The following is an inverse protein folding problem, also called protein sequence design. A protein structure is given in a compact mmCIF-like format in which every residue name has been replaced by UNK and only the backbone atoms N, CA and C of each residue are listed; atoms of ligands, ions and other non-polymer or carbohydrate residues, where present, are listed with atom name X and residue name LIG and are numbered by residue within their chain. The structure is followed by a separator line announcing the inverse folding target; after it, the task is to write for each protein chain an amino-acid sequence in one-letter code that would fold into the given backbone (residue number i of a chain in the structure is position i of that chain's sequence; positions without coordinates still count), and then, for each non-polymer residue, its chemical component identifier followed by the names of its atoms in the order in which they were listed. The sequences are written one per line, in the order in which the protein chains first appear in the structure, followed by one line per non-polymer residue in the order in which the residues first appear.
data_IF_183598226805
#
_entry.id   IF_183598226805
#
_cell.length_a   1.000
_cell.length_b   1.000
_cell.length_c   1.000
_cell.angle_alpha   90.00
_cell.angle_beta   90.00
_cell.angle_gamma   90.00
#
_symmetry.space_group_name_H-M   'P 1'
#
loop_
_entity.id
_entity.type
_entity.pdbx_description
1 polymer ?
#
# COMPACT_ATOMS: atom_id res chain seq x y z
N UNK A 1 29.36 -20.98 -12.60
CA UNK A 1 27.95 -21.27 -12.84
C UNK A 1 27.20 -20.94 -11.66
N UNK A 2 26.85 -19.74 -11.42
CA UNK A 2 25.56 -19.88 -10.55
C UNK A 2 24.18 -19.98 -11.15
N UNK A 3 23.67 -21.54 -10.46
CA UNK A 3 22.35 -21.42 -11.07
C UNK A 3 21.13 -20.90 -10.17
N UNK A 4 20.35 -20.38 -10.46
CA UNK A 4 19.63 -19.50 -9.88
C UNK A 4 18.61 -20.74 -9.09
N UNK A 5 18.54 -19.71 -7.52
CA UNK A 5 17.80 -20.64 -6.65
C UNK A 5 16.52 -21.27 -7.21
N UNK A 6 16.33 -23.11 -7.42
CA UNK A 6 15.45 -23.02 -7.23
C UNK A 6 14.21 -23.20 -6.13
N UNK A 7 12.84 -21.74 -6.37
CA UNK A 7 11.99 -21.87 -5.15
C UNK A 7 11.39 -22.70 -5.46
N UNK A 8 11.27 -23.29 -4.18
CA UNK A 8 9.71 -24.69 -4.19
C UNK A 8 8.77 -23.93 -3.45
N UNK A 9 7.79 -23.24 -3.95
CA UNK A 9 6.68 -22.52 -3.92
C UNK A 9 5.76 -23.62 -3.22
N UNK A 10 5.27 -23.75 -2.44
CA UNK A 10 4.46 -25.00 -1.54
C UNK A 10 2.78 -24.57 -2.33
N UNK A 11 2.55 -23.25 -2.69
CA UNK A 11 1.30 -22.88 -3.37
C UNK A 11 1.31 -23.06 -4.89
N UNK A 12 0.52 -22.84 -5.59
CA UNK A 12 0.74 -22.78 -7.23
C UNK A 12 1.11 -21.29 -7.63
N UNK A 13 1.59 -20.41 -6.49
CA UNK A 13 1.33 -19.04 -6.74
C UNK A 13 2.93 -18.94 -7.55
N UNK A 14 3.24 -17.76 -8.38
CA UNK A 14 4.26 -17.76 -8.78
C UNK A 14 4.89 -16.47 -8.12
N UNK A 15 4.18 -15.51 -7.60
CA UNK A 15 4.46 -13.94 -7.38
C UNK A 15 3.36 -13.49 -6.09
N UNK A 16 3.77 -12.89 -5.07
CA UNK A 16 2.95 -12.21 -4.49
C UNK A 16 3.07 -10.30 -4.17
N UNK A 17 2.09 -9.95 -4.54
CA UNK A 17 2.23 -8.47 -4.96
C UNK A 17 1.49 -7.89 -3.60
N UNK A 18 1.82 -6.88 -2.80
CA UNK A 18 1.31 -6.44 -2.08
C UNK A 18 1.16 -4.64 -1.83
N UNK A 19 -0.30 -4.41 -1.25
CA UNK A 19 -0.58 -2.91 -0.95
C UNK A 19 0.10 -2.55 0.32
N UNK A 20 -0.03 -1.32 0.84
CA UNK A 20 1.25 -0.63 0.92
C UNK A 20 0.69 -0.18 2.46
N UNK A 21 -0.62 0.90 2.61
CA UNK A 21 -1.45 0.89 3.75
C UNK A 21 -2.42 0.42 4.26
N UNK A 22 -2.64 0.06 5.10
CA UNK A 22 -3.47 -1.09 5.87
C UNK A 22 -3.12 -2.61 5.47
N UNK A 23 -2.06 -2.44 4.55
CA UNK A 23 -1.33 -3.90 4.31
C UNK A 23 -0.40 -4.22 4.85
N UNK A 24 1.09 -3.33 5.04
CA UNK A 24 2.13 -4.03 5.63
C UNK A 24 2.63 -2.62 6.30
N UNK A 25 1.89 -1.53 6.44
CA UNK A 25 2.21 -0.47 7.42
C UNK A 25 0.83 0.45 7.62
N UNK A 26 0.74 1.41 8.82
CA UNK A 26 0.23 2.25 9.41
C UNK A 26 0.61 3.58 9.61
N UNK A 27 0.52 4.35 8.54
CA UNK A 27 1.35 6.08 8.62
C UNK A 27 0.29 7.03 9.08
N UNK A 28 -0.78 6.43 9.36
CA UNK A 28 -2.38 7.03 9.39
C UNK A 28 -1.55 8.66 10.65
N UNK A 29 -1.24 8.11 11.50
CA UNK A 29 -1.06 9.45 12.42
C UNK A 29 0.11 10.33 12.11
N UNK A 30 1.33 9.72 11.25
CA UNK A 30 2.08 10.92 10.55
C UNK A 30 1.15 11.55 9.49
N UNK A 31 0.72 10.99 8.64
CA UNK A 31 -0.10 12.12 7.72
C UNK A 31 -1.02 13.13 8.36
N UNK A 32 -2.00 12.42 9.14
CA UNK A 32 -2.67 12.94 10.35
C UNK A 32 -1.30 14.50 10.90
N UNK A 33 -0.42 14.36 11.11
CA UNK A 33 0.34 15.22 12.06
C UNK A 33 0.63 16.62 10.79
N UNK A 34 1.05 15.59 9.33
CA UNK A 34 1.05 16.99 8.36
C UNK A 34 -0.02 17.64 7.56
N UNK A 35 -1.04 17.26 7.31
CA UNK A 35 -2.22 17.34 7.16
C UNK A 35 -2.77 18.90 8.08
N UNK A 36 -2.89 18.34 9.14
CA UNK A 36 -3.04 19.23 10.26
C UNK A 36 -2.21 20.63 10.70
N UNK A 37 -0.87 20.38 10.39
CA UNK A 37 -0.17 21.32 9.62
C UNK A 37 -0.63 22.23 8.65
N UNK A 38 -0.96 21.60 7.32
CA UNK A 38 -0.80 22.16 5.98
C UNK A 38 -2.02 23.06 6.59
N UNK A 39 -3.11 22.33 7.08
CA UNK A 39 -4.46 23.04 7.49
C UNK A 39 -4.31 24.44 8.27
N UNK A 40 -3.62 24.22 8.88
CA UNK A 40 -2.99 25.54 9.83
C UNK A 40 -2.13 26.95 9.59
N UNK A 41 -1.55 26.23 8.64
CA UNK A 41 -0.24 27.02 7.31
C UNK A 41 -1.57 27.67 6.41
N UNK A 42 -2.79 27.33 6.00
CA UNK A 42 -3.94 27.92 5.33
C UNK A 42 -5.05 28.85 6.27
N UNK A 43 -4.48 28.73 7.49
CA UNK A 43 -5.31 29.97 8.52
C UNK A 43 -6.98 28.82 9.15
N UNK A 44 -6.88 27.41 8.37
CA UNK A 44 -8.44 26.99 8.80
C UNK A 44 -8.35 26.20 10.08
N UNK A 45 -9.59 26.23 10.63
CA UNK A 45 -9.69 25.84 11.90
C UNK A 45 -10.03 24.49 11.50
N UNK A 46 -9.92 23.67 10.45
CA UNK A 46 -10.52 22.01 10.17
C UNK A 46 -9.46 20.95 10.64
N UNK A 47 -9.80 20.34 11.54
CA UNK A 47 -8.90 19.16 11.28
C UNK A 47 -9.32 18.03 11.31
N UNK A 48 -8.53 17.09 10.62
CA UNK A 48 -8.57 15.55 10.61
C UNK A 48 -7.57 15.06 11.84
N UNK A 49 -8.15 13.77 11.79
CA UNK A 49 -7.93 12.53 12.73
C UNK A 49 -7.21 11.43 12.13
N UNK A 50 -6.69 10.64 12.73
CA UNK A 50 -6.35 9.14 11.89
C UNK A 50 -7.09 8.39 11.84
N UNK A 51 -8.08 7.90 11.97
CA UNK A 51 -9.02 7.16 11.62
C UNK A 51 -10.18 7.87 10.35
N UNK A 52 -9.92 9.15 10.14
CA UNK A 52 -10.40 10.14 8.95
C UNK A 52 -9.22 9.85 7.91
N UNK A 53 -8.24 9.52 8.42
CA UNK A 53 -6.85 9.01 7.17
C UNK A 53 -7.08 7.47 6.88
N UNK A 54 -7.08 6.89 7.79
CA UNK A 54 -7.54 5.18 7.67
C UNK A 54 -8.79 4.99 6.43
N UNK A 55 -9.77 6.28 6.47
CA UNK A 55 -10.77 5.96 6.30
C UNK A 55 -10.65 6.09 4.75
N UNK A 56 -10.21 7.33 4.09
CA UNK A 56 -9.71 6.98 2.97
C UNK A 56 -8.61 6.61 2.27
N UNK A 57 -7.67 6.04 2.99
CA UNK A 57 -6.46 5.34 2.52
C UNK A 57 -6.83 4.23 1.70
N UNK A 58 -5.82 3.92 0.65
CA UNK A 58 -5.92 3.56 -0.78
C UNK A 58 -6.74 3.82 -1.73
N UNK A 59 -7.41 5.06 -1.83
CA UNK A 59 -7.58 6.19 -2.86
C UNK A 59 -6.45 6.34 -3.43
N UNK A 60 -5.92 7.12 -4.53
CA UNK A 60 -5.18 8.31 -5.36
C UNK A 60 -5.03 9.68 -3.76
N UNK A 61 -4.21 10.27 -3.56
CA UNK A 61 -4.32 11.13 -2.96
C UNK A 61 -4.85 12.34 -3.15
N UNK A 62 -5.09 13.18 -4.75
CA UNK A 62 -6.28 14.13 -5.01
C UNK A 62 -7.64 13.57 -4.05
N UNK A 63 -8.07 12.53 -4.37
CA UNK A 63 -9.31 12.16 -4.08
C UNK A 63 -9.04 12.14 -2.37
N UNK A 64 -8.80 11.50 -1.92
CA UNK A 64 -8.43 11.74 0.14
C UNK A 64 -8.51 12.91 0.35
N UNK A 65 -7.87 14.34 -0.39
CA UNK A 65 -8.02 15.68 -0.02
C UNK A 65 -9.80 15.94 0.14
N UNK A 66 -10.25 15.46 -1.38
CA UNK A 66 -11.46 16.27 -1.31
C UNK A 66 -12.57 15.06 -1.17
N UNK A 67 -12.53 14.13 -0.07
CA UNK A 67 -13.36 12.98 0.51
C UNK A 67 -13.23 13.85 2.25
N UNK A 68 -11.65 14.00 2.54
CA UNK A 68 -11.99 14.67 3.90
C UNK A 68 -11.86 16.27 4.11
N UNK A 69 -11.72 16.78 3.28
CA UNK A 69 -11.97 18.17 3.27
C UNK A 69 -12.64 18.59 1.94
N UNK A 70 -14.06 18.36 2.59
CA UNK A 70 -15.10 18.84 1.45
C UNK A 70 -15.42 20.22 0.85
N UNK A 71 -15.36 21.23 2.19
CA UNK A 71 -15.60 22.25 2.26
C UNK A 71 -14.38 23.25 1.35
N UNK A 72 -13.40 22.54 0.31
CA UNK A 72 -12.24 23.15 -0.14
C UNK A 72 -13.17 22.88 -1.55
N UNK A 73 -13.65 22.10 -1.76
CA UNK A 73 -14.01 21.68 -2.73
C UNK A 73 -14.73 22.57 -3.80
N UNK A 74 -13.89 22.55 -5.09
CA UNK A 74 -13.30 21.94 -5.95
C UNK A 74 -11.62 22.10 -5.48
N UNK A 75 -10.89 21.42 -5.28
CA UNK A 75 -9.34 21.50 -4.26
C UNK A 75 -8.80 21.99 -5.64
N UNK A 76 -8.24 23.48 -5.16
CA UNK A 76 -7.09 23.92 -5.82
C UNK A 76 -5.66 23.35 -6.07
N UNK A 77 -5.09 22.61 -6.89
CA UNK A 77 -3.83 22.43 -6.79
C UNK A 77 -2.74 22.66 -6.05
N UNK A 78 -3.00 23.99 -5.69
CA UNK A 78 -2.21 25.05 -4.62
C UNK A 78 -2.16 24.00 -3.15
N UNK A 79 -3.60 24.15 -3.07
CA UNK A 79 -3.76 22.96 -2.04
C UNK A 79 -3.31 21.61 -1.82
N UNK A 80 -3.45 20.97 -3.49
CA UNK A 80 -3.18 19.70 -3.32
C UNK A 80 -1.42 19.75 -2.98
N UNK A 81 -0.84 20.41 -3.44
CA UNK A 81 0.21 20.51 -3.27
C UNK A 81 0.98 20.69 -1.62
N UNK A 82 0.36 21.73 -1.36
CA UNK A 82 0.59 22.09 0.10
C UNK A 82 0.80 20.88 0.82
N UNK A 83 -0.88 20.12 0.69
CA UNK A 83 -1.49 19.16 2.04
C UNK A 83 0.31 17.83 1.61
N UNK A 84 0.16 17.73 0.21
CA UNK A 84 1.10 16.99 0.02
C UNK A 84 2.50 17.05 0.77
N UNK A 85 3.09 18.13 0.82
CA UNK A 85 4.46 18.72 1.07
C UNK A 85 4.77 18.82 2.42
N UNK A 86 3.24 18.99 3.26
CA UNK A 86 3.52 18.72 4.89
C UNK A 86 2.73 17.25 4.89
N UNK A 87 2.37 16.39 4.82
CA UNK A 87 2.03 14.92 4.42
C UNK A 87 3.79 14.47 4.79
N UNK A 88 4.36 15.13 3.56
CA UNK A 88 6.33 14.40 3.63
C UNK A 88 6.54 15.06 5.14
N UNK A 89 6.22 15.98 5.42
CA UNK A 89 7.34 16.41 6.48
C UNK A 89 6.56 15.65 7.78
N UNK A 90 5.24 15.22 8.18
CA UNK A 90 4.97 14.41 8.85
C UNK A 90 5.02 12.76 8.82
N UNK A 91 5.84 12.29 7.50
CA UNK A 91 6.01 10.73 7.70
C UNK A 91 7.68 11.32 7.40
N UNK A 92 8.33 12.28 7.53
CA UNK A 92 9.74 12.10 8.03
C UNK A 92 9.89 12.99 9.13
N UNK A 93 9.09 13.04 10.12
CA UNK A 93 9.01 12.80 11.51
C UNK A 93 8.33 11.77 12.28
N UNK A 94 7.51 11.43 11.72
CA UNK A 94 6.92 10.31 12.63
C UNK A 94 7.37 9.04 12.11
N UNK A 95 7.32 8.66 10.93
CA UNK A 95 6.83 7.91 10.10
C UNK A 95 6.18 6.86 10.36
N UNK A 96 5.74 5.78 9.29
CA UNK A 96 4.87 5.02 9.48
C UNK A 96 5.09 3.52 10.39
N UNK A 97 4.46 3.25 10.67
CA UNK A 97 4.33 1.60 11.46
C UNK A 97 4.20 0.81 10.78
N UNK A 98 5.19 -0.38 10.69
CA UNK A 98 5.03 -1.62 9.90
C UNK A 98 4.03 -2.86 11.45
N UNK A 99 3.22 -3.78 10.76
CA UNK A 99 2.04 -4.30 11.23
C UNK A 99 3.15 -5.40 11.56
N UNK A 100 2.36 -6.28 12.74
CA UNK A 100 3.47 -7.06 13.92
C UNK A 100 4.02 -8.03 12.54
N UNK A 101 5.03 -9.09 12.77
CA UNK A 101 5.40 -9.82 11.62
C UNK A 101 5.90 -9.46 10.25
N UNK A 102 5.64 -8.35 9.96
CA UNK A 102 5.60 -7.80 8.34
C UNK A 102 7.25 -7.55 8.26
N UNK A 103 7.88 -7.11 8.75
CA UNK A 103 9.66 -7.00 8.17
C UNK A 103 10.00 -8.70 8.52
N UNK A 104 9.94 -9.38 9.29
CA UNK A 104 10.59 -10.71 9.16
C UNK A 104 9.46 -11.74 8.26
N UNK A 105 8.48 -11.86 8.48
CA UNK A 105 7.53 -12.31 7.17
C UNK A 105 7.87 -11.79 5.81
N UNK A 106 7.98 -10.70 5.30
CA UNK A 106 8.72 -10.70 3.98
C UNK A 106 9.76 -10.93 3.71
N UNK A 107 11.28 -10.95 5.06
CA UNK A 107 12.17 -11.55 4.36
C UNK A 107 12.01 -13.12 3.89
N UNK A 108 11.33 -13.74 5.13
CA UNK A 108 10.93 -14.83 4.82
C UNK A 108 10.27 -15.27 3.16
N UNK A 109 9.24 -14.49 3.12
CA UNK A 109 8.66 -14.72 1.95
C UNK A 109 9.63 -14.21 0.51
N UNK A 110 10.51 -13.49 0.57
CA UNK A 110 11.08 -13.09 -0.53
C UNK A 110 12.41 -14.11 -0.62
N UNK A 111 12.57 -15.27 0.21
CA UNK A 111 13.50 -16.31 0.29
C UNK A 111 12.65 -17.23 -0.79
N UNK A 112 11.59 -17.21 -0.84
CA UNK A 112 10.41 -18.43 -1.83
C UNK A 112 9.52 -17.60 -2.92
N UNK A 113 9.33 -16.84 -2.81
CA UNK A 113 8.70 -16.00 -4.04
C UNK A 113 8.90 -14.17 -4.63
N UNK A 114 8.91 -14.04 -5.73
CA UNK A 114 9.17 -12.81 -6.18
C UNK A 114 7.53 -11.97 -5.88
N UNK A 115 8.74 -10.71 -4.78
CA UNK A 115 7.40 -10.17 -4.21
C UNK A 115 7.54 -8.56 -5.07
N UNK A 116 6.44 -7.85 -4.62
CA UNK A 116 5.76 -6.86 -5.64
C UNK A 116 5.04 -6.08 -4.62
N UNK A 117 5.04 -4.66 -4.97
CA UNK A 117 4.26 -3.65 -4.21
C UNK A 117 3.48 -2.63 -5.29
N UNK A 118 2.28 -2.72 -4.97
CA UNK A 118 1.26 -1.72 -5.90
C UNK A 118 0.33 -0.81 -5.06
N UNK A 119 0.72 0.48 -4.91
CA UNK A 119 -0.17 1.31 -4.28
C UNK A 119 -0.55 2.39 -4.93
N UNK A 120 -1.63 3.22 -4.55
CA UNK A 120 -2.28 4.23 -5.13
C UNK A 120 -1.68 5.52 -4.46
N UNK A 121 -0.55 5.35 -3.33
CA UNK A 121 0.06 6.49 -2.98
C UNK A 121 1.25 7.21 -4.17
N UNK A 122 1.37 8.62 -3.87
CA UNK A 122 2.60 9.19 -4.26
C UNK A 122 3.70 8.42 -4.61
N UNK A 123 5.07 8.95 -5.31
CA UNK A 123 6.20 8.03 -5.27
C UNK A 123 7.03 8.16 -4.23
N UNK A 124 6.99 9.59 -3.83
CA UNK A 124 7.81 10.08 -2.45
C UNK A 124 7.43 9.05 -0.95
N UNK A 125 6.20 8.32 -1.30
CA UNK A 125 5.72 7.74 -0.46
C UNK A 125 6.33 6.35 -0.19
N UNK A 126 6.21 5.93 -1.35
CA UNK A 126 6.47 4.64 -1.59
C UNK A 126 8.19 4.49 -1.01
N UNK A 127 9.04 5.32 -1.78
CA UNK A 127 10.26 5.64 -1.28
C UNK A 127 10.51 6.26 0.04
N UNK A 128 9.94 6.79 0.93
CA UNK A 128 9.69 6.77 2.18
C UNK A 128 9.30 5.84 3.18
N UNK A 129 8.92 4.83 2.57
CA UNK A 129 8.43 3.37 3.48
C UNK A 129 9.90 2.63 3.14
N UNK A 130 10.33 2.53 1.43
CA UNK A 130 11.35 1.43 1.65
C UNK A 130 12.64 2.07 2.57
N UNK A 131 12.49 3.19 2.99
CA UNK A 131 13.61 4.14 3.19
C UNK A 131 13.89 3.95 4.77
N UNK A 132 12.43 3.79 5.49
CA UNK A 132 12.49 3.96 6.71
C UNK A 132 12.42 2.88 6.86
N UNK A 133 11.89 1.43 6.38
CA UNK A 133 11.83 0.40 6.57
C UNK A 133 13.04 -0.50 6.21
N UNK A 134 13.76 0.16 5.59
CA UNK A 134 14.79 -0.84 4.92
C UNK A 134 14.76 -2.06 4.20
N UNK A 135 13.19 -2.40 3.61
CA UNK A 135 12.99 -3.55 3.23
C UNK A 135 12.95 -3.50 1.83
N UNK A 136 13.84 -2.63 0.85
CA UNK A 136 13.25 -2.76 -0.60
C UNK A 136 13.79 -3.55 -1.17
N UNK A 137 15.08 -4.43 -0.46
CA UNK A 137 15.72 -5.35 -1.16
C UNK A 137 14.88 -6.63 -1.25
N UNK A 138 13.49 -6.75 0.00
CA UNK A 138 12.59 -7.70 -0.43
C UNK A 138 11.70 -7.58 -1.71
N UNK A 139 11.59 -6.65 -2.38
CA UNK A 139 10.54 -7.01 -3.38
C UNK A 139 11.10 -6.80 -4.84
N UNK A 140 11.14 -7.27 -5.66
CA UNK A 140 11.48 -7.63 -6.89
C UNK A 140 11.00 -6.28 -7.80
N UNK A 141 10.05 -5.77 -7.57
CA UNK A 141 9.86 -4.34 -7.86
C UNK A 141 8.47 -3.90 -7.13
N UNK A 142 8.45 -2.84 -8.23
CA UNK A 142 6.87 -1.78 -7.83
C UNK A 142 6.35 -0.63 -8.22
N UNK A 143 4.92 -0.45 -7.98
CA UNK A 143 5.18 0.95 -9.13
C UNK A 143 3.18 1.43 -7.71
N UNK A 144 3.45 2.64 -8.19
CA UNK A 144 2.38 3.62 -7.45
C UNK A 144 1.73 4.73 -8.66
N UNK A 145 1.56 5.16 -7.67
CA UNK A 145 0.38 6.06 -8.62
C UNK A 145 0.62 7.08 -9.09
N UNK A 146 1.66 7.29 -7.70
CA UNK A 146 2.78 8.76 -8.26
C UNK A 146 3.56 8.54 -9.11
N UNK A 147 4.00 7.51 -9.73
CA UNK A 147 5.31 7.19 -10.90
C UNK A 147 3.84 6.77 -12.04
N UNK A 148 3.76 6.21 -12.05
CA UNK A 148 2.67 5.66 -13.40
C UNK A 148 1.27 6.38 -13.83
N UNK A 149 0.98 7.25 -12.77
CA UNK A 149 -0.54 8.01 -13.77
C UNK A 149 -1.12 7.26 -13.45
N UNK A 150 -1.20 5.79 -13.37
CA UNK A 150 -2.89 5.29 -13.28
C UNK A 150 -3.09 4.31 -12.63
N UNK A 151 -4.72 4.17 -12.69
CA UNK A 151 -5.23 3.57 -11.37
C UNK A 151 -4.41 1.90 -10.82
N UNK A 152 -4.88 1.52 -9.61
CA UNK A 152 -4.20 0.25 -9.28
C UNK A 152 -4.26 -1.16 -9.97
N UNK A 153 -5.95 -0.77 -10.74
CA UNK A 153 -5.94 -2.71 -11.69
C UNK A 153 -4.80 -2.29 -13.37
N UNK A 154 -4.61 -0.85 -13.33
CA UNK A 154 -3.86 -1.26 -14.62
C UNK A 154 -2.54 -1.26 -13.91
N UNK A 155 -1.91 -0.64 -13.19
CA UNK A 155 -0.30 -1.15 -12.45
C UNK A 155 -0.29 -2.32 -12.03
N UNK A 156 -1.54 -3.18 -11.90
CA UNK A 156 -1.19 -4.24 -11.41
C UNK A 156 -1.11 -5.28 -12.95
N UNK A 157 -2.02 -4.77 -13.83
CA UNK A 157 -1.65 -5.65 -15.11
C UNK A 157 -0.45 -5.52 -15.76
N UNK A 158 -0.01 -3.97 -15.73
CA UNK A 158 1.48 -3.80 -16.42
C UNK A 158 2.53 -4.70 -15.83
N UNK A 159 2.51 -4.71 -14.06
CA UNK A 159 3.16 -5.59 -13.26
C UNK A 159 2.93 -7.17 -13.80
N UNK A 160 2.34 -7.58 -14.14
CA UNK A 160 1.47 -9.07 -14.61
C UNK A 160 2.53 -9.02 -16.16
N UNK A 161 2.31 -8.50 -16.72
CA UNK A 161 3.13 -8.31 -18.12
C UNK A 161 4.18 -7.95 -18.17
N UNK A 162 5.05 -7.29 -17.47
CA UNK A 162 6.39 -6.81 -17.08
C UNK A 162 6.98 -8.45 -16.57
N UNK A 163 6.58 -8.59 -15.72
CA UNK A 163 7.43 -9.77 -15.03
C UNK A 163 6.71 -11.06 -15.57
N UNK A 164 6.05 -11.54 -16.24
CA UNK A 164 5.48 -12.63 -16.80
C UNK A 164 4.64 -13.38 -15.67
N UNK A 165 4.00 -12.53 -14.67
CA UNK A 165 3.64 -13.12 -13.96
C UNK A 165 2.37 -14.09 -14.29
N UNK A 166 2.48 -15.48 -14.20
CA UNK A 166 1.06 -16.27 -14.77
C UNK A 166 -0.30 -16.55 -13.76
N UNK A 167 0.27 -16.43 -12.64
CA UNK A 167 -0.66 -16.95 -11.30
C UNK A 167 -0.20 -16.19 -10.09
N UNK A 168 -0.76 -14.83 -10.01
CA UNK A 168 -0.05 -13.73 -8.50
C UNK A 168 -0.78 -13.90 -8.03
N UNK A 169 -0.89 -13.65 -6.59
CA UNK A 169 -1.66 -12.93 -6.15
C UNK A 169 -1.36 -11.54 -5.46
N UNK A 170 -2.78 -10.91 -4.75
CA UNK A 170 -2.92 -9.41 -4.71
C UNK A 170 -3.09 -9.53 -3.34
N UNK A 171 -2.08 -8.70 -2.27
CA UNK A 171 -2.34 -8.57 -0.70
C UNK A 171 -2.89 -7.49 -0.37
N UNK A 172 -4.12 -7.44 -0.02
CA UNK A 172 -4.86 -5.85 0.10
C UNK A 172 -6.12 -5.95 1.20
N UNK A 173 -5.88 -5.20 1.95
CA UNK A 173 -6.77 -4.49 2.74
C UNK A 173 -8.38 -4.03 2.87
N UNK A 174 -8.78 -3.49 1.54
CA UNK A 174 -9.80 -2.61 1.09
C UNK A 174 -10.56 -3.48 -0.11
N UNK A 175 -11.75 -3.19 -0.15
CA UNK A 175 -12.68 -3.42 -1.31
C UNK A 175 -12.15 -2.78 -2.55
N UNK A 176 -11.22 -1.65 -3.00
CA UNK A 176 -10.75 -1.27 -3.61
C UNK A 176 -10.04 -2.21 -4.37
N UNK A 177 -8.98 -2.73 -3.26
CA UNK A 177 -7.76 -3.57 -3.67
C UNK A 177 -8.19 -5.17 -4.45
N UNK A 178 -9.77 -5.47 -3.67
CA UNK A 178 -10.16 -6.73 -4.40
C UNK A 178 -10.87 -6.36 -5.93
N UNK A 179 -11.22 -5.10 -5.91
CA UNK A 179 -11.97 -4.96 -7.31
C UNK A 179 -10.76 -4.59 -8.23
N UNK A 180 -9.56 -4.11 -8.19
CA UNK A 180 -8.38 -4.25 -8.65
C UNK A 180 -7.74 -5.23 -9.26
N UNK A 181 -7.61 -6.15 -7.86
CA UNK A 181 -7.22 -7.71 -8.42
C UNK A 181 -8.05 -8.55 -9.09
N UNK A 182 -9.33 -8.26 -8.94
CA UNK A 182 -10.14 -9.06 -10.30
C UNK A 182 -10.22 -8.50 -11.02
N UNK A 183 -10.49 -7.22 -11.90
CA UNK A 183 -9.99 -6.55 -12.98
C UNK A 183 -8.83 -7.07 -13.45
N UNK A 184 -7.95 -7.62 -12.32
CA UNK A 184 -6.22 -7.74 -13.41
C UNK A 184 -6.45 -9.11 -13.64
N UNK A 185 -7.32 -9.93 -13.06
CA UNK A 185 -7.50 -11.42 -13.21
C UNK A 185 -6.31 -11.85 -12.17
N UNK A 186 -6.16 -11.25 -11.14
CA UNK A 186 -5.66 -11.74 -9.74
C UNK A 186 -6.11 -12.22 -8.66
N UNK A 187 -6.05 -13.56 -7.96
CA UNK A 187 -6.18 -13.87 -6.73
C UNK A 187 -6.26 -12.89 -5.94
N UNK A 188 -7.06 -12.43 -4.86
CA UNK A 188 -7.33 -11.47 -4.18
C UNK A 188 -7.10 -12.27 -2.51
N UNK A 189 -6.35 -11.72 -1.79
CA UNK A 189 -5.95 -12.22 -0.60
C UNK A 189 -5.94 -10.91 0.58
N UNK A 190 -7.36 -11.39 1.22
CA UNK A 190 -7.53 -9.89 2.26
C UNK A 190 -6.65 -10.26 3.73
N UNK A 191 -6.20 -9.04 3.82
CA UNK A 191 -6.03 -9.06 5.20
C UNK A 191 -6.85 -8.11 6.43
N UNK A 192 -7.54 -8.68 7.43
CA UNK A 192 -8.33 -8.16 8.56
C UNK A 192 -7.85 -7.64 9.51
N UNK A 193 -6.83 -7.64 9.55
CA UNK A 193 -5.82 -6.33 10.53
C UNK A 193 -5.69 -4.59 10.13
N UNK A 194 -5.69 -4.49 8.38
CA UNK A 194 -6.03 -3.23 8.06
C UNK A 194 -7.13 -2.62 8.24
N UNK A 195 -7.22 -1.51 7.29
CA UNK A 195 -8.50 -0.33 7.42
C UNK A 195 -9.75 -1.14 7.18
N UNK A 196 -9.78 -1.90 6.07
CA UNK A 196 -10.82 -2.32 5.26
C UNK A 196 -11.79 -3.05 6.24
N UNK A 197 -12.92 -3.14 5.93
CA UNK A 197 -14.03 -3.86 6.67
C UNK A 197 -14.70 -4.61 5.88
N UNK A 198 -14.70 -5.62 6.14
CA UNK A 198 -16.02 -6.76 6.12
C UNK A 198 -15.83 -7.21 4.04
N UNK A 199 -14.74 -7.26 3.85
CA UNK A 199 -14.67 -7.52 2.29
C UNK A 199 -14.38 -8.81 2.11
N UNK A 200 -15.29 -9.49 0.93
CA UNK A 200 -15.37 -10.64 0.92
C UNK A 200 -13.98 -11.36 0.10
N UNK A 201 -13.32 -12.05 0.22
CA UNK A 201 -12.36 -12.86 -0.43
C UNK A 201 -12.53 -14.65 -0.14
N UNK A 202 -11.67 -15.02 -1.39
CA UNK A 202 -11.28 -16.65 -0.92
C UNK A 202 -10.54 -17.02 -0.05
N UNK A 203 -9.27 -16.31 0.64
CA UNK A 203 -8.26 -16.27 1.24
C UNK A 203 -8.20 -14.72 2.53
N UNK A 204 -8.27 -14.82 3.39
CA UNK A 204 -8.11 -14.07 4.39
C UNK A 204 -7.68 -14.53 5.65
N UNK A 205 -6.17 -13.90 5.91
CA UNK A 205 -5.72 -13.51 7.10
C UNK A 205 -5.89 -12.53 8.67
N UNK A 206 -6.04 -12.64 9.33
CA UNK A 206 -6.49 -12.00 10.70
C UNK A 206 -4.79 -11.22 11.54
N UNK A 207 -3.39 -11.79 10.88
CA UNK A 207 -2.28 -11.34 11.06
C UNK A 207 -1.53 -11.77 9.71
N UNK A 208 -0.46 -10.90 9.75
CA UNK A 208 0.66 -11.26 8.81
C UNK A 208 1.32 -12.40 8.95
N UNK A 209 1.57 -12.78 10.19
CA UNK A 209 2.09 -14.44 10.35
C UNK A 209 1.32 -15.32 9.72
N UNK A 210 -0.10 -15.33 9.98
CA UNK A 210 -0.80 -16.57 9.54
C UNK A 210 -0.78 -16.80 7.96
N UNK A 211 -0.99 -15.25 7.10
CA UNK A 211 -0.49 -15.07 5.98
C UNK A 211 0.74 -15.91 5.55
N UNK A 212 2.07 -15.72 6.41
CA UNK A 212 3.72 -15.92 5.89
C UNK A 212 3.38 -17.53 5.70
N UNK A 213 3.10 -18.14 7.44
CA UNK A 213 2.92 -19.73 7.39
C UNK A 213 1.70 -20.54 6.52
N UNK A 214 0.68 -20.00 5.84
CA UNK A 214 0.05 -20.02 5.01
C UNK A 214 1.00 -20.35 3.43
N UNK A 215 1.31 -19.31 2.92
CA UNK A 215 2.33 -19.57 1.92
C UNK A 215 3.44 -20.49 1.77
N UNK A 216 4.30 -20.44 2.69
CA UNK A 216 5.38 -21.25 3.25
C UNK A 216 5.13 -22.62 3.97
N UNK A 217 3.80 -22.77 4.37
CA UNK A 217 3.47 -23.93 4.70
C UNK A 217 4.10 -24.35 6.16
#
# INVERSE_FOLDING_TARGET
MNHPPTFHARTSHDAIVFDLDGTLWDAAAASTYGWNLALAEMGLSLRVDDDGIRSVSGNPFPRCVEILLPELSPVPESTLRLVEDYERVGIEALAGVLYEGVAEGLRELADVYPLFLVSNCPDWYAEAFFRVTGLAECFTGWDCHGSSGVGKSRMLLNMRERYHLANAVYVGDTQGDRSAAREADMEFVFVRYGFGKAVQASLAFDTFEELVAHFLG
#
